data_IF_937129552919
#
_entry.id   IF_937129552919
#
_cell.length_a   1.000
_cell.length_b   1.000
_cell.length_c   1.000
_cell.angle_alpha   90.00
_cell.angle_beta   90.00
_cell.angle_gamma   90.00
#
_symmetry.space_group_name_H-M   'P 1'
#
loop_
_entity.id
_entity.type
_entity.pdbx_description
1 polymer ?
#
# COMPACT_ATOMS: atom_id res chain seq x y z
N UNK A 1 22.34 0.91 9.30
CA UNK A 1 21.45 2.04 8.35
C UNK A 1 19.88 0.76 8.49
N UNK A 2 18.85 1.28 9.22
CA UNK A 2 18.44 0.59 9.59
C UNK A 2 17.00 0.25 8.72
N UNK A 3 16.76 -0.79 8.64
CA UNK A 3 15.10 -1.56 8.34
C UNK A 3 14.23 -0.91 8.39
N UNK A 4 14.08 -0.10 9.51
CA UNK A 4 12.96 1.06 9.09
C UNK A 4 12.69 2.17 8.30
N UNK A 5 13.50 2.36 7.43
CA UNK A 5 13.60 3.56 6.75
C UNK A 5 13.40 2.60 5.13
N UNK A 6 13.26 1.51 5.04
CA UNK A 6 13.37 0.53 3.91
C UNK A 6 11.71 0.22 4.00
N UNK A 7 11.12 -0.27 5.45
CA UNK A 7 10.05 -0.69 5.69
C UNK A 7 9.00 0.41 5.48
N UNK A 8 9.21 1.94 5.69
CA UNK A 8 8.54 3.08 5.85
C UNK A 8 9.06 3.45 4.18
N UNK A 9 9.57 3.63 3.51
CA UNK A 9 9.99 3.50 2.04
C UNK A 9 9.24 2.58 1.37
N UNK A 10 8.96 1.32 1.84
CA UNK A 10 8.36 0.41 0.81
C UNK A 10 6.26 0.85 0.90
N UNK A 11 5.99 1.07 2.05
CA UNK A 11 4.81 1.70 2.79
C UNK A 11 4.62 2.78 2.12
N UNK A 12 5.29 3.78 1.70
CA UNK A 12 5.27 4.96 0.35
C UNK A 12 5.16 4.36 -0.68
N UNK A 13 6.13 3.81 -1.01
CA UNK A 13 5.58 3.35 -2.51
C UNK A 13 4.08 2.38 -3.06
N UNK A 14 4.14 1.52 -1.58
CA UNK A 14 2.61 1.10 -2.44
C UNK A 14 1.37 1.76 -2.13
N UNK A 15 1.30 3.29 -1.18
CA UNK A 15 0.49 4.25 -1.07
C UNK A 15 0.76 4.73 -2.29
N UNK A 16 1.53 5.42 -2.83
CA UNK A 16 1.82 5.55 -4.19
C UNK A 16 0.97 5.04 -5.16
N UNK A 17 1.24 4.07 -5.20
CA UNK A 17 0.60 3.35 -6.35
C UNK A 17 -0.65 2.94 -6.36
N UNK A 18 -1.17 2.99 -5.10
CA UNK A 18 -2.75 2.86 -4.49
C UNK A 18 -3.46 4.24 -5.32
N UNK A 19 -2.38 5.18 -4.91
CA UNK A 19 -2.80 6.77 -5.36
C UNK A 19 -3.31 6.97 -7.05
N UNK A 20 -2.28 6.17 -7.55
CA UNK A 20 -2.12 5.94 -9.22
C UNK A 20 -3.42 5.28 -9.74
N UNK A 21 -3.41 4.41 -8.97
CA UNK A 21 -4.59 3.16 -9.44
C UNK A 21 -5.77 4.13 -9.50
N UNK A 22 -6.21 4.68 -7.98
CA UNK A 22 -7.14 5.62 -8.16
C UNK A 22 -7.82 6.50 -8.62
N UNK A 23 -6.74 7.25 -9.17
CA UNK A 23 -6.93 8.42 -10.24
C UNK A 23 -6.98 8.20 -11.69
N UNK A 24 -6.14 6.70 -12.16
CA UNK A 24 -6.71 6.21 -13.58
C UNK A 24 -8.00 5.78 -12.99
N UNK A 25 -8.97 5.11 -11.85
CA UNK A 25 -10.26 4.49 -12.20
C UNK A 25 -10.76 6.07 -11.95
N UNK A 26 -10.64 7.08 -11.62
CA UNK A 26 -11.57 8.56 -12.28
C UNK A 26 -11.47 8.62 -13.50
N UNK A 27 -10.04 8.47 -14.21
CA UNK A 27 -10.29 8.55 -15.28
C UNK A 27 -10.71 7.89 -16.07
N UNK A 28 -11.15 6.48 -15.63
CA UNK A 28 -12.04 5.24 -16.49
C UNK A 28 -13.32 5.63 -16.68
N UNK A 29 -13.60 6.17 -18.08
CA UNK A 29 -15.12 5.89 -18.70
C UNK A 29 -15.30 4.70 -18.12
N UNK A 30 -15.28 3.55 -18.20
CA UNK A 30 -16.05 1.89 -17.93
C UNK A 30 -15.88 2.15 -16.43
N UNK A 31 -17.14 1.80 -15.63
CA UNK A 31 -17.49 1.67 -14.57
C UNK A 31 -17.63 0.58 -14.06
N UNK A 32 -16.82 -0.08 -15.10
CA UNK A 32 -16.52 -1.85 -14.41
C UNK A 32 -15.05 -2.00 -14.13
N UNK A 33 -14.39 -0.92 -15.32
CA UNK A 33 -12.31 -0.41 -14.98
C UNK A 33 -12.67 -0.14 -13.54
N UNK A 34 -13.16 0.87 -13.78
CA UNK A 34 -13.02 1.81 -12.05
C UNK A 34 -13.28 1.23 -11.37
N UNK A 35 -14.35 0.52 -10.64
CA UNK A 35 -14.50 -0.47 -9.73
C UNK A 35 -13.30 -1.63 -9.51
N UNK A 36 -12.89 -2.70 -10.58
CA UNK A 36 -11.85 -2.98 -10.34
C UNK A 36 -10.69 -1.94 -10.33
N UNK A 37 -10.14 -1.05 -10.14
CA UNK A 37 -8.78 -0.08 -10.21
C UNK A 37 -8.95 0.32 -9.00
N UNK A 38 -10.51 0.85 -8.41
CA UNK A 38 -10.56 1.04 -7.04
C UNK A 38 -10.28 -0.03 -5.70
N UNK A 39 -10.68 -1.41 -6.27
CA UNK A 39 -10.86 -2.81 -5.59
C UNK A 39 -8.95 -2.75 -5.26
N UNK A 40 -8.42 -2.94 -6.27
CA UNK A 40 -6.94 -3.17 -6.49
C UNK A 40 -6.13 -2.02 -5.45
N UNK A 41 -6.68 -0.80 -5.57
CA UNK A 41 -5.61 0.35 -4.89
C UNK A 41 -6.07 -0.09 -3.32
N UNK A 42 -7.39 -0.39 -2.73
CA UNK A 42 -8.01 -0.58 -1.35
C UNK A 42 -7.12 -1.84 -1.02
N UNK A 43 -6.93 -2.58 -1.85
CA UNK A 43 -6.39 -4.41 -1.37
C UNK A 43 -4.60 -3.66 -1.97
N UNK A 44 -3.92 -3.28 -2.07
CA UNK A 44 -2.86 -2.86 -1.98
C UNK A 44 -2.39 -2.11 -0.78
N UNK A 45 -3.21 -0.86 -0.61
CA UNK A 45 -3.32 -0.56 0.93
C UNK A 45 -3.33 -1.30 2.00
N UNK A 46 -3.95 -2.34 2.16
CA UNK A 46 -3.86 -3.42 3.28
C UNK A 46 -3.13 -4.13 3.11
N UNK A 47 -2.41 -4.54 1.79
CA UNK A 47 -1.33 -5.04 1.75
C UNK A 47 -0.32 -4.54 2.74
N UNK A 48 -0.07 -3.21 2.14
CA UNK A 48 1.16 -2.57 3.17
C UNK A 48 0.67 -2.27 4.40
N UNK A 49 -0.35 -2.10 4.87
CA UNK A 49 -0.69 -1.87 6.62
C UNK A 49 -0.05 -3.64 7.00
N UNK A 50 -0.42 -4.70 6.41
CA UNK A 50 -0.11 -6.09 6.67
C UNK A 50 1.37 -6.47 6.41
N UNK A 51 1.76 -5.70 5.52
CA UNK A 51 3.40 -5.87 5.29
C UNK A 51 4.00 -4.86 6.18
N UNK A 52 3.37 -3.87 6.71
CA UNK A 52 4.40 -2.98 7.71
C UNK A 52 4.16 -3.40 9.42
N UNK A 53 2.39 -4.11 9.39
CA UNK A 53 2.70 -4.65 10.98
C UNK A 53 3.09 -6.29 11.03
N UNK A 54 3.36 -6.80 10.25
CA UNK A 54 4.11 -7.76 10.57
C UNK A 54 5.83 -6.98 10.45
N UNK A 55 6.31 -6.58 9.80
CA UNK A 55 7.35 -5.58 9.85
C UNK A 55 7.42 -5.44 11.52
N UNK A 56 6.61 -4.89 12.53
CA UNK A 56 6.80 -4.04 13.61
C UNK A 56 6.78 -5.16 14.91
N UNK A 57 6.05 -6.17 14.16
CA UNK A 57 5.57 -7.00 15.89
C UNK A 57 7.20 -8.34 16.06
N UNK A 58 8.14 -8.19 15.38
CA UNK A 58 9.36 -8.80 15.63
C UNK A 58 10.50 -7.71 15.39
N UNK A 59 10.49 -6.77 16.21
CA UNK A 59 11.70 -6.04 16.07
C UNK A 59 11.90 -5.10 17.50
N UNK A 60 10.93 -5.67 18.87
CA UNK A 60 10.84 -5.51 19.58
C UNK A 60 11.49 -6.33 20.63
N UNK A 61 13.05 -6.05 21.02
CA UNK A 61 14.20 -6.75 21.67
C UNK A 61 13.80 -6.07 22.70
N UNK A 62 13.49 -6.86 24.14
CA UNK A 62 13.34 -6.34 25.34
C UNK A 62 14.80 -6.26 25.80
N UNK A 63 15.70 -5.37 26.37
CA UNK A 63 16.96 -5.27 27.22
C UNK A 63 16.82 -4.37 27.69
#
# INVERSE_FOLDING_TARGET
MSVSDESGSRSRRLRARAQEMEQAAERATDPAKRRRLKEEARLLKERSERASGLGSREGIDPT
#
